data_IF_947374187963
#
_entry.id   IF_947374187963
#
_cell.length_a   1.000
_cell.length_b   1.000
_cell.length_c   1.000
_cell.angle_alpha   90.00
_cell.angle_beta   90.00
_cell.angle_gamma   90.00
#
_symmetry.space_group_name_H-M   'P 1'
#
loop_
_entity.id
_entity.type
_entity.pdbx_description
1 polymer ?
#
# COMPACT_ATOMS: atom_id res chain seq x y z
N UNK A 1 -4.04 -10.27 0.64
CA UNK A 1 -3.18 -10.51 -0.41
C UNK A 1 -3.02 -9.96 -2.03
N UNK A 2 -4.14 -10.18 -2.06
CA UNK A 2 -4.79 -9.44 -3.29
C UNK A 2 -4.92 -8.11 -3.48
N UNK A 3 -5.20 -7.44 -2.51
CA UNK A 3 -5.19 -5.80 -2.61
C UNK A 3 -3.55 -4.92 -2.76
N UNK A 4 -2.45 -5.60 -1.55
CA UNK A 4 -1.38 -5.63 -2.12
C UNK A 4 -0.70 -5.83 -3.31
N UNK A 5 -0.83 -7.03 -3.67
CA UNK A 5 -0.39 -6.94 -5.25
C UNK A 5 -0.86 -6.08 -6.04
N UNK A 6 -2.17 -5.82 -6.11
CA UNK A 6 -2.81 -4.96 -6.85
C UNK A 6 -1.63 -3.80 -6.75
N UNK A 7 -1.57 -2.87 -6.08
CA UNK A 7 -0.53 -2.03 -5.95
C UNK A 7 0.08 -2.07 -6.43
N UNK A 8 1.02 -3.26 -6.16
CA UNK A 8 2.22 -3.53 -6.37
C UNK A 8 2.69 -3.28 -7.67
N UNK A 9 1.38 -4.17 -8.76
CA UNK A 9 1.34 -3.99 -9.93
C UNK A 9 0.89 -2.74 -10.11
N UNK A 10 -0.01 -2.12 -10.02
CA UNK A 10 -0.44 -0.84 -10.41
C UNK A 10 0.79 0.01 -10.55
N UNK A 11 1.28 0.17 -9.47
CA UNK A 11 2.73 0.79 -9.39
C UNK A 11 3.64 0.32 -10.55
N UNK A 12 3.91 -0.51 -10.82
CA UNK A 12 4.79 -0.98 -12.10
C UNK A 12 4.05 -0.55 -13.35
N UNK A 13 2.74 -0.73 -13.22
CA UNK A 13 1.62 0.15 -14.80
C UNK A 13 2.02 1.73 -14.17
N UNK A 14 1.61 2.19 -13.31
CA UNK A 14 2.14 3.94 -13.06
C UNK A 14 3.11 4.39 -12.18
N UNK A 15 4.36 4.29 -12.76
CA UNK A 15 5.59 4.52 -12.02
C UNK A 15 5.62 5.93 -11.56
N UNK A 16 4.59 6.58 -12.07
CA UNK A 16 5.11 8.14 -11.92
C UNK A 16 4.50 8.52 -10.67
N UNK A 17 3.68 7.69 -9.63
CA UNK A 17 3.11 7.39 -8.24
C UNK A 17 4.32 6.94 -6.99
N UNK A 18 5.17 6.41 -7.61
CA UNK A 18 5.87 5.40 -6.94
C UNK A 18 6.59 6.35 -5.92
N UNK A 19 7.01 7.71 -5.79
CA UNK A 19 7.10 8.76 -4.68
C UNK A 19 6.26 9.26 -3.61
N UNK A 20 5.18 9.23 -4.50
CA UNK A 20 3.79 10.38 -3.93
C UNK A 20 3.31 9.46 -2.64
N UNK A 21 3.10 10.44 -1.56
CA UNK A 21 2.12 10.30 -0.34
C UNK A 21 1.29 8.88 -0.89
N UNK A 22 1.08 8.09 0.01
CA UNK A 22 -0.06 7.59 -0.16
C UNK A 22 -0.78 7.02 1.13
N UNK A 23 -2.21 7.11 0.83
CA UNK A 23 -3.21 7.56 1.66
C UNK A 23 -4.34 6.48 1.29
N UNK A 24 -4.67 5.73 2.58
CA UNK A 24 -6.31 4.42 2.55
C UNK A 24 -7.09 5.05 3.52
N UNK A 25 -7.96 5.27 2.58
CA UNK A 25 -9.09 5.65 3.20
C UNK A 25 -10.30 4.51 3.32
N UNK A 26 -11.71 4.54 4.00
CA UNK A 26 -12.48 3.81 3.73
C UNK A 26 -13.74 3.63 4.57
N UNK A 27 -14.91 3.90 4.49
CA UNK A 27 -15.96 3.65 5.45
C UNK A 27 -16.55 1.91 5.62
N UNK A 28 -17.76 1.93 6.75
CA UNK A 28 -18.22 0.80 7.78
C UNK A 28 -16.78 -0.31 7.80
N UNK A 29 -16.99 -1.71 6.99
CA UNK A 29 -16.52 -2.68 6.90
C UNK A 29 -14.54 -2.33 6.62
N UNK A 30 -14.45 -1.08 6.08
CA UNK A 30 -13.43 -0.85 5.38
C UNK A 30 -12.41 -0.84 7.23
N UNK A 31 -13.06 -0.42 8.60
CA UNK A 31 -12.25 -0.21 9.66
C UNK A 31 -11.58 -1.67 9.69
N UNK A 32 -12.15 -2.70 9.09
CA UNK A 32 -11.12 -4.00 9.11
C UNK A 32 -10.04 -3.81 8.06
N UNK A 33 -10.46 -3.61 6.79
CA UNK A 33 -9.23 -3.78 5.39
C UNK A 33 -8.42 -2.81 6.01
N UNK A 34 -8.77 -1.72 5.64
CA UNK A 34 -7.71 -0.60 5.75
C UNK A 34 -6.58 -0.69 6.56
N UNK A 35 -6.39 -1.18 8.72
CA UNK A 35 -5.47 -1.51 8.97
C UNK A 35 -4.32 -2.73 8.69
N UNK A 36 -5.39 -3.79 7.92
CA UNK A 36 -4.97 -4.35 7.77
C UNK A 36 -4.03 -4.42 6.54
N UNK A 37 -4.05 -3.80 5.86
CA UNK A 37 -3.64 -3.87 4.34
C UNK A 37 -2.50 -2.40 4.77
N UNK A 38 -2.62 -1.49 5.49
CA UNK A 38 -1.30 -1.04 5.87
C UNK A 38 -0.69 -1.49 6.68
N UNK A 39 -0.99 -2.46 7.41
CA UNK A 39 0.23 -3.27 8.27
C UNK A 39 0.91 -3.88 6.85
N UNK A 40 0.18 -4.83 6.03
CA UNK A 40 0.70 -5.61 4.87
C UNK A 40 1.91 -4.73 4.26
N UNK A 41 1.08 -3.85 3.96
CA UNK A 41 2.49 -2.57 3.16
C UNK A 41 3.24 -2.18 4.34
N UNK A 42 3.58 -1.69 5.15
CA UNK A 42 4.54 -1.54 6.60
C UNK A 42 5.86 -2.94 6.60
N UNK A 43 5.08 -4.40 6.50
CA UNK A 43 5.71 -5.21 6.60
C UNK A 43 6.48 -5.35 5.20
N UNK A 44 6.17 -5.45 3.93
CA UNK A 44 6.58 -5.67 2.80
C UNK A 44 7.65 -4.55 2.52
N UNK A 45 7.34 -3.32 2.74
CA UNK A 45 8.47 -2.23 2.92
C UNK A 45 9.66 -2.49 3.83
N UNK A 46 9.85 -3.49 4.68
CA UNK A 46 10.85 -3.90 5.49
C UNK A 46 11.76 -4.51 4.95
N UNK A 47 11.18 -5.04 3.36
CA UNK A 47 12.09 -6.01 2.85
C UNK A 47 13.04 -5.51 1.67
N UNK A 48 14.96 -5.34 1.90
CA UNK A 48 15.48 -4.81 1.42
C UNK A 48 15.52 -5.24 0.17
N UNK A 49 14.82 -6.26 -0.52
CA UNK A 49 14.96 -6.69 -1.64
C UNK A 49 13.96 -6.44 -2.74
N UNK A 50 13.07 -5.51 -2.22
CA UNK A 50 12.01 -4.85 -3.09
C UNK A 50 12.12 -4.01 -3.96
N UNK A 51 11.91 -4.11 -4.94
CA UNK A 51 12.31 -2.78 -5.91
C UNK A 51 10.88 -1.99 -5.65
N UNK A 52 9.70 -1.99 -5.20
CA UNK A 52 8.84 -1.56 -5.02
C UNK A 52 8.29 -0.67 -3.57
N UNK A 53 8.24 0.35 -3.12
CA UNK A 53 8.33 0.93 -1.70
C UNK A 53 7.04 2.09 -2.32
N UNK A 54 5.90 1.51 -0.99
CA UNK A 54 4.56 2.32 -1.06
C UNK A 54 4.56 3.02 -0.34
N UNK A 55 4.64 4.86 -0.41
CA UNK A 55 5.35 5.58 0.52
C UNK A 55 3.92 5.81 1.54
N UNK A 56 3.36 4.87 1.80
CA UNK A 56 2.26 5.46 3.28
C UNK A 56 2.58 6.35 4.30
N UNK A 57 1.74 7.36 3.89
CA UNK A 57 1.65 8.15 5.08
C UNK A 57 0.42 8.24 6.17
N UNK A 58 -0.42 7.49 6.02
CA UNK A 58 -1.88 7.43 6.84
C UNK A 58 -3.05 6.46 6.36
N UNK A 59 -3.76 6.63 7.22
CA UNK A 59 -5.06 5.79 6.95
C UNK A 59 -6.40 6.61 8.01
N UNK A 60 -7.36 6.41 7.19
CA UNK A 60 -8.65 6.90 7.49
C UNK A 60 -10.14 5.95 7.30
#
# INVERSE_FOLDING_TARGET
>A
LDNYAFLVNWLERFPEYKERDFYIAGESYAGHYVPQLAHTILQNNKWSERTITINLKGVT
#
